data_IF_754679217894
#
_entry.id   IF_754679217894
#
_cell.length_a   1.000
_cell.length_b   1.000
_cell.length_c   1.000
_cell.angle_alpha   90.00
_cell.angle_beta   90.00
_cell.angle_gamma   90.00
#
_symmetry.space_group_name_H-M   'P 1'
#
loop_
_entity.id
_entity.type
_entity.pdbx_description
1 polymer ?
#
# COMPACT_ATOMS: atom_id res chain seq x y z
N UNK A 1 -23.68 16.60 -48.40
CA UNK A 1 -23.41 15.77 -48.05
C UNK A 1 -22.83 16.56 -46.77
N UNK A 2 -22.03 17.59 -46.36
CA UNK A 2 -21.40 18.54 -45.09
C UNK A 2 -22.26 18.54 -43.71
N UNK A 3 -23.73 19.24 -44.09
CA UNK A 3 -24.34 18.98 -43.10
C UNK A 3 -24.59 17.88 -42.36
N UNK A 4 -25.03 16.12 -43.06
CA UNK A 4 -25.21 15.13 -42.17
C UNK A 4 -23.70 15.04 -41.33
N UNK A 5 -22.45 15.19 -42.22
CA UNK A 5 -21.08 14.74 -41.80
C UNK A 5 -21.21 15.49 -40.14
N UNK A 6 -20.84 16.88 -40.45
CA UNK A 6 -21.27 17.35 -39.29
C UNK A 6 -21.57 17.18 -38.25
N UNK A 7 -22.86 16.95 -38.49
CA UNK A 7 -24.11 16.51 -37.02
C UNK A 7 -23.21 14.87 -36.94
N UNK A 8 -22.96 14.43 -37.85
CA UNK A 8 -22.45 12.98 -37.20
C UNK A 8 -21.32 13.08 -36.33
N UNK A 9 -20.16 13.37 -36.61
CA UNK A 9 -19.17 14.18 -36.12
C UNK A 9 -19.83 14.81 -34.64
N UNK A 10 -20.46 15.58 -34.59
CA UNK A 10 -21.17 16.27 -33.53
C UNK A 10 -21.42 14.92 -32.54
N UNK A 11 -22.25 14.07 -32.95
CA UNK A 11 -22.86 13.11 -31.96
C UNK A 11 -22.15 11.80 -31.46
N UNK A 12 -20.97 11.82 -32.33
CA UNK A 12 -19.62 11.08 -31.88
C UNK A 12 -18.70 11.62 -30.91
N UNK A 13 -18.61 12.85 -30.75
CA UNK A 13 -17.93 13.57 -29.77
C UNK A 13 -18.74 14.01 -28.51
N UNK A 14 -19.72 14.08 -28.65
CA UNK A 14 -20.54 13.83 -27.60
C UNK A 14 -21.03 12.14 -26.95
N UNK A 15 -20.64 11.18 -27.61
CA UNK A 15 -20.66 9.92 -27.16
C UNK A 15 -19.48 9.81 -26.49
N UNK A 16 -18.59 10.56 -27.02
CA UNK A 16 -16.76 10.28 -26.51
C UNK A 16 -16.63 10.90 -25.14
N UNK A 17 -17.26 12.10 -25.13
CA UNK A 17 -17.17 13.18 -24.02
C UNK A 17 -17.85 12.15 -23.21
N UNK A 18 -19.28 11.58 -23.06
CA UNK A 18 -20.50 10.96 -22.20
C UNK A 18 -19.10 9.43 -21.71
N UNK A 19 -18.89 8.80 -22.21
CA UNK A 19 -18.07 7.80 -22.35
C UNK A 19 -17.19 8.00 -21.25
N UNK A 20 -15.96 9.39 -21.51
CA UNK A 20 -14.90 9.60 -20.34
C UNK A 20 -15.35 10.20 -19.36
N UNK A 21 -16.38 10.79 -18.90
CA UNK A 21 -17.04 11.23 -17.89
C UNK A 21 -17.77 9.56 -17.00
N UNK A 22 -18.28 8.50 -17.61
CA UNK A 22 -18.80 7.55 -17.22
C UNK A 22 -17.33 6.88 -16.66
N UNK A 23 -16.22 6.44 -17.58
CA UNK A 23 -15.18 6.27 -16.68
C UNK A 23 -14.29 6.91 -16.01
N UNK A 24 -14.51 8.29 -16.09
CA UNK A 24 -14.08 8.61 -14.62
C UNK A 24 -14.45 8.86 -13.70
N UNK A 25 -16.10 8.94 -13.36
CA UNK A 25 -16.83 8.66 -12.48
C UNK A 25 -16.73 7.21 -11.59
N UNK A 26 -16.35 5.98 -12.62
CA UNK A 26 -16.42 5.05 -12.10
C UNK A 26 -14.89 4.90 -11.42
N UNK A 27 -13.87 4.75 -12.24
CA UNK A 27 -12.86 5.13 -11.33
C UNK A 27 -12.61 5.37 -10.20
N UNK A 28 -13.04 6.91 -10.46
CA UNK A 28 -13.05 7.54 -8.45
C UNK A 28 -13.78 6.82 -7.56
N UNK A 29 -15.16 6.11 -8.34
CA UNK A 29 -16.00 5.19 -7.16
C UNK A 29 -15.86 4.00 -6.74
N UNK A 30 -14.65 3.23 -7.91
CA UNK A 30 -14.10 1.80 -7.67
C UNK A 30 -12.60 2.40 -6.41
N UNK A 31 -12.05 3.46 -6.79
CA UNK A 31 -10.62 3.65 -6.28
C UNK A 31 -11.23 3.89 -4.41
N UNK A 32 -12.26 4.85 -3.85
CA UNK A 32 -13.29 4.98 -3.12
C UNK A 32 -13.81 3.75 -2.26
N UNK A 33 -14.10 2.25 -2.97
CA UNK A 33 -14.90 1.57 -2.01
C UNK A 33 -13.00 0.73 -1.91
N UNK A 34 -12.05 0.57 -2.68
CA UNK A 34 -10.84 -0.38 -2.41
C UNK A 34 -10.68 0.19 -0.95
N UNK A 35 -10.38 2.22 -0.40
CA UNK A 35 -10.15 1.99 0.47
C UNK A 35 -10.65 2.05 1.41
N UNK A 36 -11.83 1.91 1.19
CA UNK A 36 -13.56 1.47 2.53
C UNK A 36 -12.60 0.01 2.78
N UNK A 37 -12.70 -1.35 1.52
CA UNK A 37 -12.54 -2.49 2.19
C UNK A 37 -11.20 -2.74 2.50
N UNK A 38 -10.20 -1.87 2.16
CA UNK A 38 -8.91 -2.10 3.27
C UNK A 38 -8.68 -1.65 4.66
N UNK A 39 -9.53 -0.70 5.07
CA UNK A 39 -9.74 0.12 5.99
C UNK A 39 -10.68 -1.05 6.72
N UNK A 40 -11.73 -1.96 6.23
CA UNK A 40 -12.97 -2.70 6.46
C UNK A 40 -11.74 -3.78 7.15
N UNK A 41 -11.43 -4.33 6.63
CA UNK A 41 -10.60 -6.10 6.28
C UNK A 41 -9.01 -5.60 7.33
N UNK A 42 -8.36 -4.39 7.62
CA UNK A 42 -7.34 -4.31 8.51
C UNK A 42 -7.80 -4.08 10.31
N UNK A 43 -9.40 -3.73 10.11
CA UNK A 43 -9.96 -3.63 11.15
C UNK A 43 -10.74 -4.74 12.08
N UNK A 44 -11.17 -5.55 10.63
CA UNK A 44 -11.55 -6.98 11.24
C UNK A 44 -10.16 -7.82 11.57
N UNK A 45 -9.10 -7.61 11.08
CA UNK A 45 -8.03 -7.97 11.35
C UNK A 45 -7.52 -7.94 13.25
N UNK A 46 -7.78 -6.78 12.82
CA UNK A 46 -7.74 -6.33 15.10
C UNK A 46 -8.59 -6.98 15.77
N UNK A 47 -9.60 -6.80 15.29
CA UNK A 47 -10.65 -7.80 16.08
C UNK A 47 -10.45 -9.25 16.20
N UNK A 48 -9.78 -9.68 15.07
CA UNK A 48 -9.52 -11.28 15.39
C UNK A 48 -7.72 -11.58 16.22
N UNK A 49 -7.02 -10.63 16.13
CA UNK A 49 -5.69 -10.78 16.37
C UNK A 49 -5.82 -10.80 18.45
N UNK A 50 -4.45 -10.93 18.96
CA UNK A 50 -4.93 -10.56 20.24
C UNK A 50 -4.63 -9.25 20.61
N UNK A 51 -5.21 -9.09 22.04
CA UNK A 51 -4.68 -7.11 22.22
C UNK A 51 -3.45 -6.84 21.56
N UNK A 52 -3.57 -5.56 20.82
CA UNK A 52 -2.45 -4.59 20.69
C UNK A 52 -1.24 -4.19 21.80
N UNK A 53 -0.05 -4.59 22.01
CA UNK A 53 0.63 -4.42 22.91
C UNK A 53 2.07 -3.61 21.98
N UNK A 54 2.83 -2.65 22.83
CA UNK A 54 3.77 -1.91 22.12
C UNK A 54 4.82 -3.11 22.36
N UNK A 55 5.73 -3.28 21.38
CA UNK A 55 6.81 -3.96 20.85
C UNK A 55 7.67 -3.49 20.37
N UNK A 56 9.20 -4.64 20.80
CA UNK A 56 10.65 -4.04 20.23
C UNK A 56 10.65 -5.36 19.05
N UNK A 57 11.57 -5.08 18.01
CA UNK A 57 12.33 -6.19 17.54
C UNK A 57 13.11 -6.87 18.53
N UNK A 58 13.20 -8.41 18.34
CA UNK A 58 13.73 -9.06 19.26
C UNK A 58 14.89 -10.04 18.83
N UNK A 59 15.14 -9.62 17.42
CA UNK A 59 17.08 -9.68 16.95
C UNK A 59 16.53 -11.06 15.99
N UNK A 60 15.74 -11.48 15.91
CA UNK A 60 15.31 -13.37 15.55
C UNK A 60 15.88 -13.17 13.98
N UNK A 61 16.68 -13.60 13.59
CA UNK A 61 17.46 -13.62 12.06
C UNK A 61 16.20 -15.03 11.37
N UNK A 62 15.45 -14.94 10.08
CA UNK A 62 15.48 -15.49 9.27
C UNK A 62 13.73 -15.99 10.28
N UNK A 63 13.41 -15.20 10.90
CA UNK A 63 11.79 -15.60 11.48
C UNK A 63 10.64 -15.11 10.57
N UNK A 64 10.30 -15.91 9.86
CA UNK A 64 8.72 -16.10 9.23
C UNK A 64 7.51 -15.42 10.32
N UNK A 65 6.90 -13.93 9.28
CA UNK A 65 5.63 -13.84 10.46
C UNK A 65 5.06 -14.29 10.26
N UNK A 66 4.32 -14.52 11.21
CA UNK A 66 2.97 -15.37 11.24
C UNK A 66 1.52 -15.09 10.60
N UNK A 67 0.69 -15.53 9.77
CA UNK A 67 -0.06 -15.76 9.11
C UNK A 67 -1.64 -15.19 9.72
N UNK A 68 -2.07 -14.38 9.25
CA UNK A 68 -3.64 -14.55 9.27
C UNK A 68 -4.70 -14.71 7.99
N UNK A 69 -5.36 -15.71 8.42
CA UNK A 69 -6.26 -15.87 6.79
C UNK A 69 -7.40 -15.16 7.27
N UNK A 70 -7.58 -14.69 6.05
CA UNK A 70 -9.23 -13.86 5.87
C UNK A 70 -9.92 -13.28 4.40
N UNK A 71 -10.58 -14.45 4.51
CA UNK A 71 -11.44 -13.85 2.71
C UNK A 71 -10.56 -14.58 1.71
N UNK A 72 -9.34 -15.77 2.27
CA UNK A 72 -8.84 -16.60 0.94
C UNK A 72 -7.71 -15.60 0.61
N UNK A 73 -7.04 -14.68 1.50
CA UNK A 73 -5.42 -13.94 1.34
C UNK A 73 -4.98 -14.18 2.60
N UNK A 74 -4.01 -14.56 3.00
CA UNK A 74 -2.99 -14.37 3.80
C UNK A 74 -2.27 -13.10 4.28
N UNK A 75 -2.56 -12.50 5.64
CA UNK A 75 -2.54 -11.01 6.13
C UNK A 75 -1.40 -11.73 7.03
N UNK A 76 -0.21 -10.77 7.36
CA UNK A 76 1.10 -10.69 7.89
C UNK A 76 1.05 -9.58 9.16
N UNK A 77 0.37 -8.52 8.81
CA UNK A 77 0.36 -7.45 9.40
C UNK A 77 -0.66 -6.12 9.03
N UNK A 78 -0.73 -5.36 10.32
CA UNK A 78 -1.77 -3.96 9.95
C UNK A 78 -0.46 -2.80 9.57
N UNK A 79 -0.24 -2.08 9.03
CA UNK A 79 0.31 -1.13 8.74
C UNK A 79 -0.97 0.34 9.29
N UNK A 80 -0.66 1.22 10.51
CA UNK A 80 -0.98 2.36 11.14
C UNK A 80 -0.12 3.72 10.74
N UNK A 81 -1.01 4.45 10.26
CA UNK A 81 -0.03 5.91 10.32
C UNK A 81 -1.63 6.94 10.72
N UNK A 82 -1.29 7.29 11.87
CA UNK A 82 -2.21 7.41 12.82
C UNK A 82 -2.45 9.13 12.52
N UNK A 83 -1.53 9.96 12.10
CA UNK A 83 -1.44 11.37 11.49
C UNK A 83 -2.48 11.41 9.86
N UNK A 84 -2.62 10.66 9.44
CA UNK A 84 -3.12 10.43 8.08
C UNK A 84 -4.67 9.56 8.47
N UNK A 85 -4.58 9.06 9.51
CA UNK A 85 -6.11 8.19 9.89
C UNK A 85 -6.03 7.08 8.70
N UNK A 86 -4.33 6.50 8.51
CA UNK A 86 -4.21 5.74 7.56
C UNK A 86 -4.14 3.96 8.17
N UNK A 87 -4.90 2.98 8.41
CA UNK A 87 -5.03 1.93 8.14
C UNK A 87 -5.19 0.70 7.33
N UNK A 88 -4.12 -0.39 7.11
CA UNK A 88 -3.77 -1.05 5.54
C UNK A 88 -3.75 -2.16 6.35
N UNK A 89 -4.28 -3.67 6.03
CA UNK A 89 -3.82 -5.12 5.44
C UNK A 89 -2.77 -5.03 4.79
N UNK A 90 -1.80 -5.90 5.45
CA UNK A 90 -0.54 -6.02 4.83
C UNK A 90 -0.62 -7.59 4.28
N UNK A 91 -0.97 -7.66 3.01
CA UNK A 91 -0.78 -9.29 2.81
C UNK A 91 0.80 -10.00 2.28
N UNK A 92 0.33 -10.92 3.09
CA UNK A 92 1.89 -11.62 3.11
C UNK A 92 2.56 -12.45 2.12
N UNK A 93 1.75 -12.25 0.41
CA UNK A 93 2.50 -12.73 -0.81
C UNK A 93 2.90 -11.99 -1.65
N UNK A 94 4.23 -11.92 -2.28
CA UNK A 94 4.54 -11.24 -2.90
C UNK A 94 4.52 -11.66 -4.76
N UNK A 95 3.85 -11.84 -5.23
CA UNK A 95 3.46 -12.52 -6.86
C UNK A 95 3.71 -11.83 -7.81
N UNK A 96 5.40 -10.64 -7.51
CA UNK A 96 5.99 -10.30 -8.80
C UNK A 96 5.71 -8.92 -9.32
N UNK A 97 4.64 -8.64 -8.43
CA UNK A 97 4.36 -6.81 -8.44
C UNK A 97 2.79 -6.71 -9.49
N UNK A 98 1.65 -7.93 -9.15
CA UNK A 98 0.34 -7.78 -9.71
C UNK A 98 0.29 -6.71 -8.39
N UNK A 99 -1.10 -6.14 -9.20
CA UNK A 99 -1.41 -4.95 -8.51
C UNK A 99 -2.58 -5.25 -7.45
N UNK A 100 -2.07 -6.02 -6.58
CA UNK A 100 -2.90 -6.32 -5.45
C UNK A 100 -4.08 -5.29 -4.85
N UNK A 101 -5.07 -6.19 -4.17
CA UNK A 101 -6.13 -5.23 -3.53
C UNK A 101 -5.62 -4.07 -2.42
N UNK A 102 -4.52 -5.00 -1.62
CA UNK A 102 -3.92 -4.66 -0.62
C UNK A 102 -2.31 -4.51 -0.65
N UNK A 103 -1.34 -3.70 0.24
CA UNK A 103 0.18 -3.87 0.34
C UNK A 103 0.61 -5.02 0.60
N UNK A 104 1.80 -5.20 0.15
CA UNK A 104 1.92 -6.77 0.40
C UNK A 104 3.60 -6.29 0.36
N UNK A 105 3.78 -7.88 1.63
CA UNK A 105 5.22 -7.86 2.00
C UNK A 105 6.07 -8.27 0.95
N UNK A 106 7.26 -7.59 0.42
CA UNK A 106 8.04 -7.91 -0.79
C UNK A 106 9.22 -8.83 0.04
N UNK A 107 9.87 -8.52 1.44
CA UNK A 107 10.61 -9.22 1.89
C UNK A 107 11.16 -8.69 3.33
N UNK A 108 11.91 -9.48 4.65
CA UNK A 108 11.91 -9.19 5.75
C UNK A 108 10.76 -9.15 6.60
N UNK A 109 10.99 -9.13 7.89
CA UNK A 109 10.48 -9.06 9.45
C UNK A 109 10.65 -8.08 9.90
N UNK A 110 9.46 -7.77 11.09
CA UNK A 110 9.27 -7.12 11.87
C UNK A 110 10.47 -7.69 12.96
N UNK A 111 10.78 -8.58 13.16
CA UNK A 111 11.43 -9.57 14.36
C UNK A 111 13.31 -8.99 13.94
N UNK A 112 13.57 -9.31 12.81
CA UNK A 112 14.94 -8.50 12.16
C UNK A 112 14.95 -7.44 11.83
N UNK A 113 14.21 -6.42 11.96
CA UNK A 113 14.11 -4.97 11.89
C UNK A 113 14.35 -5.33 9.97
N UNK A 114 13.84 -5.78 8.91
CA UNK A 114 14.41 -5.73 7.84
C UNK A 114 13.33 -5.66 6.70
N UNK A 115 11.74 -5.33 7.06
CA UNK A 115 10.97 -5.19 6.87
C UNK A 115 10.18 -4.57 5.67
N UNK A 116 9.90 -5.24 4.24
CA UNK A 116 10.07 -4.52 2.92
C UNK A 116 8.45 -4.11 2.54
N UNK A 117 7.56 -3.60 2.59
CA UNK A 117 6.23 -3.75 1.79
C UNK A 117 6.50 -2.58 0.99
N UNK A 118 5.53 -3.52 -0.14
CA UNK A 118 5.66 -2.66 -1.01
C UNK A 118 3.68 -2.61 -2.18
N UNK A 119 3.39 -1.67 -2.80
CA UNK A 119 2.21 -1.63 -3.20
C UNK A 119 2.51 -0.48 -4.42
N UNK A 120 1.10 -0.12 -4.79
CA UNK A 120 1.06 1.11 -5.62
C UNK A 120 0.31 2.42 -4.83
N UNK A 121 0.43 3.80 -5.63
CA UNK A 121 -0.19 4.61 -4.83
C UNK A 121 -1.64 4.61 -5.21
N UNK A 122 -2.20 3.76 -5.34
CA UNK A 122 -3.72 3.71 -5.37
C UNK A 122 -4.29 3.69 -3.82
N UNK A 123 -5.51 4.34 -4.01
CA UNK A 123 -6.26 3.99 -2.61
C UNK A 123 -6.75 2.59 -1.96
N UNK A 124 -6.41 2.86 -1.00
CA UNK A 124 -6.55 1.35 0.06
C UNK A 124 -5.18 0.75 -0.10
N UNK A 125 -4.26 0.83 -1.18
CA UNK A 125 -2.94 0.71 -0.77
C UNK A 125 -2.12 1.82 -0.44
N UNK A 126 -0.96 2.00 -0.89
CA UNK A 126 -0.11 2.71 -0.41
C UNK A 126 0.07 4.39 -0.95
N UNK A 127 -1.10 4.56 -1.05
CA UNK A 127 -1.50 6.08 -1.50
C UNK A 127 -0.88 6.80 -0.57
N UNK A 128 -0.80 6.84 0.85
CA UNK A 128 -0.31 7.28 1.93
C UNK A 128 1.39 7.99 1.67
N UNK A 129 2.16 7.08 0.80
CA UNK A 129 3.58 7.51 1.30
C UNK A 129 3.57 8.63 0.66
N UNK A 130 3.07 9.53 -0.22
CA UNK A 130 2.60 10.65 -1.06
C UNK A 130 2.89 11.54 0.07
N UNK A 131 2.29 11.63 1.21
CA UNK A 131 2.17 12.71 2.36
C UNK A 131 3.16 12.40 3.44
N UNK A 132 3.65 11.19 3.66
CA UNK A 132 4.66 10.84 4.52
C UNK A 132 5.59 11.78 4.53
N UNK A 133 6.47 12.71 5.18
CA UNK A 133 7.55 13.54 5.75
C UNK A 133 8.94 13.22 6.54
N UNK A 134 9.92 13.06 6.37
CA UNK A 134 10.98 12.84 7.50
C UNK A 134 10.50 13.46 9.00
N UNK A 135 10.72 12.79 9.79
CA UNK A 135 10.27 12.67 11.35
C UNK A 135 8.77 11.97 11.60
N UNK A 136 7.73 11.99 10.54
CA UNK A 136 6.97 11.48 10.41
C UNK A 136 7.03 9.66 11.41
N UNK A 137 5.55 9.68 12.00
CA UNK A 137 5.95 8.42 12.52
C UNK A 137 4.51 7.57 11.93
N UNK A 138 4.79 6.20 11.76
CA UNK A 138 4.27 5.24 11.41
C UNK A 138 4.02 3.86 12.07
N UNK A 139 3.28 2.69 12.33
CA UNK A 139 3.43 1.16 12.92
C UNK A 139 3.33 0.68 12.25
N UNK A 140 3.94 -0.71 12.85
CA UNK A 140 2.93 -2.20 11.53
C UNK A 140 2.99 -3.24 13.22
N UNK A 141 1.55 -3.80 13.10
CA UNK A 141 1.10 -4.38 14.23
C UNK A 141 1.42 -5.76 13.47
N UNK A 142 2.23 -6.83 14.20
CA UNK A 142 1.89 -8.36 13.48
C UNK A 142 0.64 -9.25 13.88
N UNK A 143 0.61 -10.32 13.31
CA UNK A 143 -0.43 -11.06 13.67
C UNK A 143 -0.61 -11.49 15.04
N UNK A 144 0.56 -11.34 15.83
CA UNK A 144 0.75 -11.52 17.14
C UNK A 144 0.08 -10.76 18.02
N UNK A 145 -0.42 -9.28 17.55
CA UNK A 145 -0.54 -8.44 18.36
C UNK A 145 0.59 -7.22 18.84
N UNK A 146 1.56 -7.30 17.98
CA UNK A 146 2.85 -6.80 18.55
C UNK A 146 2.76 -5.68 17.59
N UNK A 147 2.78 -3.87 18.37
CA UNK A 147 2.91 -2.92 17.71
C UNK A 147 4.21 -2.59 17.37
N UNK A 148 5.19 -2.28 16.27
CA UNK A 148 6.84 -2.21 15.79
C UNK A 148 6.38 -0.63 15.74
N UNK A 149 6.97 0.97 16.43
CA UNK A 149 6.74 2.05 15.75
C UNK A 149 8.33 2.27 14.81
N UNK A 150 8.06 3.11 14.19
CA UNK A 150 9.00 3.50 12.75
C UNK A 150 8.81 4.97 12.93
N UNK A 151 10.28 5.83 12.42
CA UNK A 151 10.27 7.11 12.25
C UNK A 151 10.97 6.96 11.24
N UNK A 152 10.27 7.81 9.94
CA UNK A 152 10.91 8.25 8.83
C UNK A 152 11.64 8.41 8.65
N UNK A 153 12.90 8.30 7.92
CA UNK A 153 14.62 8.84 8.30
C UNK A 153 14.81 9.62 6.43
N UNK A 154 14.10 8.31 5.54
CA UNK A 154 14.04 9.08 4.40
C UNK A 154 13.52 9.21 3.01
N UNK A 155 12.90 10.09 2.52
CA UNK A 155 11.95 9.70 1.83
C UNK A 155 13.01 9.88 -0.16
N UNK A 156 12.44 9.31 -1.29
CA UNK A 156 13.19 8.99 -1.98
C UNK A 156 11.87 8.74 -3.31
N UNK A 157 12.16 9.44 -4.79
CA UNK A 157 11.44 8.95 -5.94
C UNK A 157 12.46 8.08 -6.30
N UNK A 158 12.63 7.17 -7.07
CA UNK A 158 13.53 7.03 -8.00
C UNK A 158 12.78 5.80 -9.23
N UNK A 159 13.77 4.97 -9.60
CA UNK A 159 13.04 4.24 -10.62
C UNK A 159 14.05 2.50 -10.36
N UNK A 160 14.72 2.67 -9.53
CA UNK A 160 15.49 1.49 -8.88
C UNK A 160 14.80 1.02 -8.09
N UNK A 161 14.28 -0.36 -8.46
CA UNK A 161 13.32 -1.06 -7.69
C UNK A 161 14.05 -2.60 -7.44
N UNK A 162 16.02 -2.40 -7.65
CA UNK A 162 16.65 -3.52 -7.05
C UNK A 162 16.58 -3.90 -5.86
N UNK A 163 16.38 -5.37 -5.54
CA UNK A 163 16.33 -6.04 -4.37
C UNK A 163 17.56 -5.54 -3.29
N UNK A 164 18.22 -5.37 -4.07
CA UNK A 164 19.81 -4.58 -3.11
C UNK A 164 19.70 -3.10 -2.97
N UNK A 165 18.68 -2.33 -3.91
CA UNK A 165 18.15 -0.69 -2.76
C UNK A 165 17.01 -0.99 -2.15
N UNK A 166 16.16 -2.10 -2.33
CA UNK A 166 14.70 -2.28 -1.65
C UNK A 166 15.36 -3.05 0.02
N UNK A 167 15.64 -3.61 0.23
CA UNK A 167 16.32 -4.45 1.40
C UNK A 167 17.75 -4.07 1.67
N UNK A 168 17.52 -2.68 2.34
CA UNK A 168 18.97 -2.44 2.91
C UNK A 168 18.60 -2.57 4.22
N UNK A 169 19.88 -2.80 5.09
CA UNK A 169 19.64 -3.52 6.18
C UNK A 169 20.29 -2.44 7.20
N UNK A 170 20.41 -0.89 7.10
CA UNK A 170 20.09 -0.03 8.08
C UNK A 170 18.69 0.60 7.79
N UNK A 171 18.44 0.28 7.54
CA UNK A 171 16.17 0.79 7.47
C UNK A 171 15.57 -0.54 7.98
N UNK A 172 15.16 -0.41 9.53
CA UNK A 172 14.27 -1.05 9.86
C UNK A 172 13.09 -1.53 8.89
N UNK A 173 12.79 -1.15 8.52
CA UNK A 173 11.05 -0.53 7.48
C UNK A 173 11.39 0.13 6.30
N UNK A 174 11.29 -0.55 5.15
CA UNK A 174 11.19 0.15 3.93
C UNK A 174 9.45 0.10 3.01
N UNK A 175 9.00 0.58 2.94
CA UNK A 175 7.34 1.04 2.26
C UNK A 175 8.27 1.57 0.37
N UNK A 176 7.23 1.07 -0.57
CA UNK A 176 7.73 1.24 -1.71
C UNK A 176 6.14 1.15 -2.26
N UNK A 177 6.03 2.24 -3.41
CA UNK A 177 4.74 2.90 -3.80
C UNK A 177 4.90 2.83 -5.52
N UNK A 178 4.73 2.20 -6.51
CA UNK A 178 4.73 2.38 -7.47
C UNK A 178 4.00 3.54 -8.17
N UNK A 179 4.05 4.77 -8.58
CA UNK A 179 3.02 5.92 -9.05
C UNK A 179 2.43 5.59 -9.96
N UNK A 180 1.31 5.63 -10.31
CA UNK A 180 0.46 5.51 -11.40
C UNK A 180 0.82 5.86 -12.97
N UNK A 181 0.77 7.23 -12.67
CA UNK A 181 1.43 7.70 -13.97
C UNK A 181 2.92 7.98 -14.44
N UNK A 182 3.82 7.51 -13.39
CA UNK A 182 4.92 8.18 -13.73
C UNK A 182 6.68 6.82 -13.87
N UNK A 183 5.52 6.05 -13.67
CA UNK A 183 6.72 4.92 -13.64
C UNK A 183 7.74 4.59 -12.67
N UNK A 184 7.91 5.62 -11.57
CA UNK A 184 8.89 5.81 -10.58
C UNK A 184 8.14 5.42 -9.61
N UNK A 185 8.73 4.66 -8.42
CA UNK A 185 8.42 4.42 -7.24
C UNK A 185 8.69 5.55 -6.46
N UNK A 186 7.91 6.01 -4.86
CA UNK A 186 8.13 6.23 -4.19
C UNK A 186 8.48 5.72 -3.43
N UNK A 187 10.07 5.90 -2.27
CA UNK A 187 10.40 5.02 -1.12
C UNK A 187 10.40 5.53 -0.04
N UNK A 188 10.03 5.23 1.37
CA UNK A 188 9.68 5.50 2.57
C UNK A 188 10.75 4.62 3.51
N UNK A 189 12.13 5.41 3.98
CA UNK A 189 12.90 4.60 4.57
C UNK A 189 12.81 4.97 6.06
N UNK A 190 12.50 3.89 7.12
CA UNK A 190 12.31 4.09 8.66
C UNK A 190 13.27 3.54 9.44
N UNK A 191 13.44 3.87 10.67
CA UNK A 191 14.30 3.24 11.72
C UNK A 191 13.42 2.99 13.32
#
# INVERSE_FOLDING_TARGET
MRKKLSRVLMILGILLAVSAVVLFLGSYWMAGRNATLARETAEKMLELMPPVADGAPDGRLNVEMTVLELGGEDFCAVLEIPAYDVLLPVSNAWDGGSVGEYPRRYAGSVHDSTLVVGGSDAKGQLACVEMLSIGDTLSVIDTAGVRYTYTVKWVEKTSDVSRENLCKDEYALTLFARNTYGGEYTLIRCE
#
